data_IF_578838436051
#
_entry.id   IF_578838436051
#
_cell.length_a   1.000
_cell.length_b   1.000
_cell.length_c   1.000
_cell.angle_alpha   90.00
_cell.angle_beta   90.00
_cell.angle_gamma   90.00
#
_symmetry.space_group_name_H-M   'P 1'
#
loop_
_entity.id
_entity.type
_entity.pdbx_description
1 polymer ?
#
# COMPACT_ATOMS: atom_id res chain seq x y z
N UNK A 1 -13.55 -77.09 55.63
CA UNK A 1 -14.90 -77.26 55.04
C UNK A 1 -15.23 -76.02 54.32
N UNK A 2 -15.57 -75.42 52.88
CA UNK A 2 -16.31 -74.81 51.40
C UNK A 2 -14.88 -74.02 51.37
N UNK A 3 -14.50 -73.54 50.19
CA UNK A 3 -14.59 -73.13 48.92
C UNK A 3 -14.88 -71.37 48.58
N UNK A 4 -14.66 -71.20 47.90
CA UNK A 4 -13.95 -71.07 46.10
C UNK A 4 -12.95 -70.18 46.22
N UNK A 5 -12.51 -70.23 44.71
CA UNK A 5 -12.83 -69.95 43.14
C UNK A 5 -11.56 -68.46 43.79
N UNK A 6 -10.72 -67.91 42.50
CA UNK A 6 -10.72 -68.38 41.12
C UNK A 6 -9.38 -67.31 40.49
N UNK A 7 -8.70 -67.94 39.26
CA UNK A 7 -7.53 -66.95 38.42
C UNK A 7 -8.25 -65.78 38.62
N UNK A 8 -7.29 -65.15 37.69
CA UNK A 8 -5.95 -64.41 36.58
C UNK A 8 -5.56 -63.62 36.46
N UNK A 9 -4.05 -63.86 35.77
CA UNK A 9 -2.99 -63.17 35.59
C UNK A 9 -3.85 -61.98 34.36
N UNK A 10 -3.35 -60.56 34.42
CA UNK A 10 -3.00 -59.66 33.51
C UNK A 10 -1.91 -58.59 33.53
N UNK A 11 -1.22 -59.05 32.28
CA UNK A 11 0.10 -58.01 31.96
C UNK A 11 -0.67 -56.75 31.35
N UNK A 12 -0.67 -55.98 31.50
CA UNK A 12 -1.03 -54.74 31.16
C UNK A 12 0.10 -53.81 30.33
N UNK A 13 0.77 -54.15 29.05
CA UNK A 13 0.94 -53.70 27.88
C UNK A 13 0.03 -52.71 27.10
N UNK A 14 0.26 -51.42 27.25
CA UNK A 14 -0.53 -50.67 26.21
C UNK A 14 0.43 -50.05 25.82
N UNK A 15 1.00 -49.82 24.55
CA UNK A 15 1.68 -48.78 23.36
C UNK A 15 0.66 -47.07 23.40
N UNK A 16 1.67 -46.30 23.21
CA UNK A 16 0.80 -45.11 23.07
C UNK A 16 0.67 -44.96 21.37
N UNK A 17 -0.49 -45.27 21.65
CA UNK A 17 -0.95 -45.09 19.57
C UNK A 17 -1.05 -43.58 19.71
N UNK A 18 -0.43 -43.05 18.92
CA UNK A 18 -0.15 -41.37 18.64
C UNK A 18 -1.44 -41.91 17.30
N UNK A 19 -2.72 -40.94 17.09
CA UNK A 19 -2.79 -41.47 16.23
C UNK A 19 -2.79 -40.90 15.21
N UNK A 20 -2.57 -41.57 14.02
CA UNK A 20 -2.26 -40.78 13.15
C UNK A 20 -3.32 -39.87 12.21
N UNK A 21 -4.32 -39.64 12.87
CA UNK A 21 -5.50 -38.83 12.34
C UNK A 21 -4.83 -37.43 12.97
N UNK A 22 -4.38 -37.63 14.08
CA UNK A 22 -3.41 -36.05 15.02
C UNK A 22 -2.18 -35.60 14.39
N UNK A 23 -1.45 -36.76 13.49
CA UNK A 23 -0.53 -36.26 12.51
C UNK A 23 -1.15 -35.61 11.60
N UNK A 24 -1.91 -35.99 10.82
CA UNK A 24 -2.32 -35.98 9.54
C UNK A 24 -3.16 -34.12 9.80
N UNK A 25 -4.01 -34.10 11.22
CA UNK A 25 -4.26 -32.59 11.18
C UNK A 25 -3.67 -31.62 11.36
N UNK A 26 -2.17 -32.00 12.55
CA UNK A 26 -1.24 -31.14 12.27
C UNK A 26 -0.17 -30.65 11.37
N UNK A 27 -0.29 -31.74 10.17
CA UNK A 27 0.26 -31.49 9.02
C UNK A 27 0.00 -30.73 8.33
N UNK A 28 -1.36 -30.91 7.99
CA UNK A 28 -2.63 -30.03 7.34
C UNK A 28 -2.74 -28.54 7.42
N UNK A 29 -2.60 -28.30 8.90
CA UNK A 29 -2.97 -27.29 9.44
C UNK A 29 -1.50 -26.34 9.27
N UNK A 30 -0.39 -26.88 8.87
CA UNK A 30 0.98 -26.29 8.65
C UNK A 30 0.99 -25.61 7.60
N UNK A 31 0.17 -26.60 6.10
CA UNK A 31 0.54 -26.92 4.84
C UNK A 31 -0.34 -25.38 4.27
N UNK A 32 -1.39 -24.75 5.15
CA UNK A 32 -2.53 -24.17 4.38
C UNK A 32 -2.04 -22.56 4.51
N UNK A 33 -1.01 -22.36 5.34
CA UNK A 33 -0.87 -20.72 5.57
C UNK A 33 0.55 -20.30 4.52
N UNK A 34 0.02 -20.44 2.87
CA UNK A 34 0.90 -19.97 1.64
C UNK A 34 1.19 -18.54 2.17
N UNK A 35 2.33 -18.80 2.70
CA UNK A 35 3.10 -17.19 3.08
C UNK A 35 3.28 -16.20 2.40
N UNK A 36 1.85 -15.64 1.96
CA UNK A 36 2.62 -14.26 0.88
C UNK A 36 3.50 -13.57 1.80
N UNK A 37 4.34 -13.01 0.88
CA UNK A 37 5.52 -12.17 0.49
C UNK A 37 5.10 -11.23 1.99
N UNK A 38 5.39 -10.32 3.04
CA UNK A 38 5.04 -8.93 3.58
C UNK A 38 5.12 -7.75 2.68
N UNK A 39 4.38 -7.09 3.04
CA UNK A 39 4.13 -5.75 2.21
C UNK A 39 5.68 -5.39 2.26
N UNK A 40 6.25 -4.78 1.03
CA UNK A 40 7.67 -3.99 1.22
C UNK A 40 7.15 -2.67 1.94
N UNK A 41 8.32 -2.12 2.75
CA UNK A 41 8.01 -1.14 2.86
C UNK A 41 9.46 0.01 2.75
N UNK A 42 9.38 1.20 2.60
CA UNK A 42 10.30 2.05 1.56
C UNK A 42 10.27 3.25 2.28
N UNK A 43 11.23 3.61 3.46
CA UNK A 43 10.67 5.17 3.78
C UNK A 43 11.31 6.33 2.52
N UNK A 44 11.26 7.18 2.32
CA UNK A 44 10.92 8.47 1.31
C UNK A 44 11.55 9.27 2.28
N UNK A 45 11.72 10.34 1.25
CA UNK A 45 11.78 11.53 1.15
C UNK A 45 10.87 12.63 0.10
N UNK A 46 9.96 13.08 1.09
CA UNK A 46 8.93 13.66 -0.30
C UNK A 46 8.85 14.95 0.11
N UNK A 47 9.51 15.92 -1.09
CA UNK A 47 10.62 16.85 -1.47
C UNK A 47 9.28 17.91 -1.99
N UNK A 48 9.08 18.94 -1.95
CA UNK A 48 8.44 20.00 -2.20
C UNK A 48 9.16 21.13 -2.59
N UNK A 49 9.11 21.52 -3.54
CA UNK A 49 9.57 23.37 -3.43
C UNK A 49 8.71 24.10 -3.19
N UNK A 50 9.26 25.06 -2.28
CA UNK A 50 8.25 26.12 -1.76
C UNK A 50 8.21 27.27 -2.67
N UNK A 51 7.18 27.43 -2.70
CA UNK A 51 6.27 28.54 -4.24
C UNK A 51 6.21 27.63 -5.08
N UNK A 52 4.72 26.96 -5.55
CA UNK A 52 4.42 26.67 -6.72
C UNK A 52 3.94 27.46 -7.48
N UNK A 53 5.28 27.30 -8.23
CA UNK A 53 5.11 28.37 -9.62
C UNK A 53 6.30 27.88 -10.76
N UNK A 54 5.68 27.55 -11.93
CA UNK A 54 6.32 26.59 -12.73
C UNK A 54 6.80 27.98 -13.51
N UNK A 55 8.43 28.17 -13.75
CA UNK A 55 9.21 29.26 -14.21
C UNK A 55 10.53 29.32 -13.72
N UNK A 56 11.29 28.79 -14.65
CA UNK A 56 12.56 28.44 -14.82
C UNK A 56 13.91 28.98 -13.69
N UNK A 57 13.22 29.08 -12.54
CA UNK A 57 14.24 29.71 -11.60
C UNK A 57 14.60 28.84 -10.82
N UNK A 58 16.11 28.27 -10.29
CA UNK A 58 16.12 27.08 -9.43
C UNK A 58 15.17 27.88 -8.12
N UNK A 59 14.40 26.53 -7.60
CA UNK A 59 14.07 26.89 -6.37
C UNK A 59 15.25 27.10 -5.22
N UNK A 60 14.37 28.21 -4.09
CA UNK A 60 15.67 28.39 -3.20
C UNK A 60 15.27 27.99 -1.76
N UNK A 61 14.02 27.68 -1.51
CA UNK A 61 13.35 27.09 -0.58
C UNK A 61 12.74 25.48 -0.88
N UNK A 62 13.42 24.33 -0.76
CA UNK A 62 13.10 23.03 -0.88
C UNK A 62 12.43 22.61 0.75
N UNK A 63 11.07 21.88 1.05
CA UNK A 63 10.79 21.49 2.11
C UNK A 63 11.50 19.81 1.80
N UNK A 64 11.85 19.13 2.44
CA UNK A 64 11.63 17.71 2.74
C UNK A 64 10.88 16.96 4.24
N UNK A 65 10.34 16.37 3.79
CA UNK A 65 9.30 15.44 4.83
C UNK A 65 9.90 13.97 4.71
N UNK A 66 9.03 13.08 5.61
CA UNK A 66 9.17 11.84 5.94
C UNK A 66 8.23 11.16 5.31
N UNK A 67 8.47 10.51 4.33
CA UNK A 67 7.30 9.41 3.19
C UNK A 67 7.33 8.05 3.91
N UNK A 68 6.46 7.28 3.52
CA UNK A 68 6.54 6.08 3.58
C UNK A 68 5.95 5.31 2.45
N UNK A 69 6.46 4.39 1.34
CA UNK A 69 6.32 3.71 0.37
C UNK A 69 5.98 2.83 0.92
N UNK A 70 4.81 2.03 0.21
CA UNK A 70 4.13 0.51 1.12
C UNK A 70 3.75 -0.13 -0.79
N UNK A 71 4.87 -1.27 -0.68
CA UNK A 71 4.57 -1.83 -1.87
C UNK A 71 3.93 -3.04 -1.60
N UNK A 72 2.83 -3.90 -1.87
CA UNK A 72 1.80 -4.45 -1.14
C UNK A 72 2.27 -5.94 -2.33
N UNK A 73 2.35 -7.04 -1.57
CA UNK A 73 2.84 -8.52 -2.70
C UNK A 73 1.99 -8.39 -4.10
N UNK A 74 1.96 -8.65 -5.22
CA UNK A 74 1.21 -8.98 -6.46
C UNK A 74 -0.36 -9.32 -6.62
N UNK A 75 -0.70 -8.27 -6.97
CA UNK A 75 -2.77 -8.83 -6.76
C UNK A 75 -3.09 -8.32 -5.62
N UNK A 76 -2.48 -7.89 -4.78
CA UNK A 76 -3.07 -7.71 -3.09
C UNK A 76 -2.87 -5.92 -3.28
N UNK A 77 -4.21 -5.78 -2.10
CA UNK A 77 -4.50 -4.56 -1.86
C UNK A 77 -4.74 -4.07 -0.43
N UNK A 78 -3.71 -3.56 0.57
CA UNK A 78 -4.16 -3.59 1.75
C UNK A 78 -5.15 -2.85 2.31
N UNK A 79 -5.89 -2.96 2.96
CA UNK A 79 -6.76 -1.53 4.09
C UNK A 79 -5.72 -0.56 4.55
N UNK A 80 -6.65 0.52 4.23
CA UNK A 80 -6.23 2.03 4.79
C UNK A 80 -5.67 1.83 6.23
N UNK A 81 -6.43 1.43 7.14
CA UNK A 81 -6.41 1.48 8.21
C UNK A 81 -4.97 0.38 8.62
N UNK A 82 -4.50 -0.44 7.52
CA UNK A 82 -3.67 -1.42 8.01
C UNK A 82 -2.06 0.21 7.54
N UNK A 83 -2.43 0.85 6.45
CA UNK A 83 -1.09 1.52 6.44
C UNK A 83 -0.85 2.63 7.18
N UNK A 84 -2.27 3.03 8.36
CA UNK A 84 -1.70 3.89 9.04
C UNK A 84 -1.43 3.26 10.65
N UNK A 85 -2.08 2.37 10.71
CA UNK A 85 -1.63 1.33 11.94
C UNK A 85 -0.06 1.18 12.77
N UNK A 86 1.00 1.51 11.25
CA UNK A 86 1.96 0.95 11.64
C UNK A 86 2.89 2.15 10.73
N UNK A 87 2.08 3.17 11.46
CA UNK A 87 3.24 4.30 10.46
C UNK A 87 3.87 4.81 11.24
N UNK A 88 5.78 4.71 11.15
CA UNK A 88 6.69 5.64 11.78
C UNK A 88 6.11 6.80 12.49
N UNK A 89 6.79 7.27 13.36
CA UNK A 89 6.21 8.21 14.20
C UNK A 89 6.55 9.99 13.55
N UNK A 90 8.25 8.89 12.39
CA UNK A 90 8.37 10.61 11.63
C UNK A 90 7.89 11.03 10.42
N UNK A 91 6.85 9.62 10.25
CA UNK A 91 5.67 10.32 8.71
C UNK A 91 4.57 10.55 9.20
N UNK A 92 4.01 11.98 8.71
CA UNK A 92 3.57 12.61 8.53
C UNK A 92 1.96 12.02 8.29
N UNK A 93 0.53 11.95 9.15
CA UNK A 93 -0.69 11.27 8.38
C UNK A 93 -0.51 11.98 6.77
N UNK A 94 -1.15 11.12 5.90
CA UNK A 94 -0.94 11.38 4.71
C UNK A 94 0.18 11.30 3.30
N UNK A 95 1.08 10.84 4.42
CA UNK A 95 2.79 10.66 3.42
C UNK A 95 2.86 9.40 3.62
N UNK A 96 1.84 8.45 3.99
CA UNK A 96 1.86 7.36 3.45
C UNK A 96 1.47 7.20 2.53
N UNK A 97 1.84 5.78 1.34
CA UNK A 97 1.64 5.79 -0.19
C UNK A 97 1.88 4.34 -0.33
N UNK A 98 0.19 3.70 -0.44
CA UNK A 98 0.27 2.49 -0.95
C UNK A 98 0.26 2.47 -2.63
N UNK A 99 1.68 1.79 -2.96
CA UNK A 99 1.96 1.40 -4.49
C UNK A 99 1.37 0.18 -5.00
N UNK A 100 0.45 0.47 -6.10
CA UNK A 100 0.16 -0.59 -6.92
C UNK A 100 0.76 -0.53 -8.20
N UNK A 101 1.01 -1.34 -8.01
CA UNK A 101 2.32 -1.99 -9.45
C UNK A 101 1.45 -2.88 -10.67
N UNK A 102 0.63 -2.81 -11.68
CA UNK A 102 -0.28 -2.91 -12.35
C UNK A 102 0.73 -3.89 -13.21
N UNK A 103 1.87 -2.88 -13.51
CA UNK A 103 2.69 -3.45 -14.57
C UNK A 103 3.63 -4.48 -13.93
N UNK A 104 3.99 -4.67 -13.10
CA UNK A 104 4.31 -5.90 -12.32
C UNK A 104 6.09 -5.28 -12.64
N UNK A 105 6.72 -4.45 -12.80
CA UNK A 105 7.86 -3.47 -12.53
C UNK A 105 8.40 -3.64 -11.35
N UNK A 106 8.09 -3.62 -10.21
CA UNK A 106 8.51 -3.13 -9.10
C UNK A 106 9.03 -4.49 -8.38
N UNK A 107 8.31 -5.77 -8.24
CA UNK A 107 8.49 -7.25 -7.94
C UNK A 107 9.42 -7.61 -9.01
N UNK A 108 10.07 -9.11 -8.51
CA UNK A 108 11.03 -10.24 -9.64
C UNK A 108 10.37 -10.69 -9.95
N UNK A 109 9.01 -10.96 -9.84
CA UNK A 109 8.01 -11.61 -10.55
C UNK A 109 6.53 -11.96 -10.17
N UNK A 110 5.54 -12.38 -10.16
CA UNK A 110 4.32 -12.49 -9.60
C UNK A 110 4.25 -13.73 -8.69
N UNK A 111 4.51 -14.64 -8.49
CA UNK A 111 5.13 -16.25 -7.63
C UNK A 111 5.23 -15.36 -6.35
N UNK A 112 4.46 -16.63 -4.79
CA UNK A 112 4.22 -15.98 -3.97
C UNK A 112 5.30 -15.08 -2.87
N UNK A 113 6.76 -15.86 -3.50
CA UNK A 113 7.75 -15.38 -2.67
C UNK A 113 8.53 -14.38 -3.59
N UNK A 114 8.21 -13.47 -4.62
CA UNK A 114 8.39 -12.53 -5.57
C UNK A 114 8.60 -11.68 -4.58
N UNK A 115 9.92 -10.83 -4.42
CA UNK A 115 10.54 -9.85 -4.15
C UNK A 115 10.46 -8.60 -4.39
N UNK A 116 10.53 -7.07 -3.79
CA UNK A 116 11.05 -6.31 -4.48
C UNK A 116 12.39 -6.15 -5.37
N UNK A 117 12.29 -5.12 -6.62
CA UNK A 117 13.73 -5.54 -7.41
C UNK A 117 14.79 -4.30 -6.82
N UNK A 118 14.45 -3.59 -5.93
CA UNK A 118 15.43 -3.16 -4.64
C UNK A 118 15.88 -3.78 -3.76
N UNK A 119 15.59 -4.61 -3.47
CA UNK A 119 15.91 -5.58 -2.67
C UNK A 119 15.70 -5.56 -1.09
N UNK A 120 16.50 -5.12 -0.34
CA UNK A 120 15.43 -4.39 1.07
C UNK A 120 14.67 -4.23 1.61
N UNK A 121 13.73 -4.59 2.03
CA UNK A 121 13.08 -3.17 2.17
C UNK A 121 13.04 -2.83 3.60
N UNK A 122 13.00 -1.38 3.95
CA UNK A 122 13.36 -0.73 5.26
C UNK A 122 12.03 0.53 5.29
N UNK A 123 11.57 0.61 5.91
CA UNK A 123 10.56 1.85 6.68
C UNK A 123 11.33 2.90 7.12
N UNK A 124 12.37 2.46 7.43
CA UNK A 124 13.46 3.91 7.56
C UNK A 124 14.56 3.92 6.88
N UNK A 125 15.01 5.16 6.06
CA UNK A 125 16.37 5.15 5.32
C UNK A 125 17.36 5.17 5.95
N UNK A 126 18.35 4.68 5.53
CA UNK A 126 19.29 4.61 6.76
C UNK A 126 20.65 4.07 5.29
N UNK A 127 22.06 3.54 5.82
CA UNK A 127 22.91 3.30 5.48
C UNK A 127 22.38 1.33 4.89
N UNK A 128 22.77 1.40 3.30
CA UNK A 128 22.48 0.34 2.68
C UNK A 128 21.25 0.05 2.53
N UNK A 129 20.26 1.07 2.83
CA UNK A 129 18.92 0.70 2.67
C UNK A 129 18.46 1.58 0.86
N UNK A 130 17.61 1.27 -0.19
CA UNK A 130 17.33 1.88 -1.28
C UNK A 130 17.22 3.46 -0.97
N UNK A 131 17.86 4.33 -2.03
CA UNK A 131 17.08 6.00 -1.77
C UNK A 131 15.92 5.90 -2.54
N UNK A 132 14.94 6.85 -1.58
CA UNK A 132 13.75 7.00 -2.32
C UNK A 132 13.47 8.44 -2.08
N UNK A 133 13.14 9.36 -3.23
CA UNK A 133 12.12 10.59 -3.48
C UNK A 133 10.97 10.79 -3.68
N UNK A 134 10.05 11.30 -3.03
CA UNK A 134 8.94 11.37 -4.13
C UNK A 134 8.60 12.91 -3.98
N UNK A 135 7.94 12.92 -5.32
CA UNK A 135 8.25 15.17 -5.45
C UNK A 135 6.66 15.13 -5.70
N UNK A 136 5.67 16.12 -5.62
CA UNK A 136 4.47 16.81 -6.40
C UNK A 136 4.61 16.76 -8.25
N UNK A 137 3.99 16.28 -8.78
CA UNK A 137 3.98 15.66 -10.30
C UNK A 137 2.83 16.82 -10.79
N UNK A 138 3.18 17.51 -12.02
CA UNK A 138 1.67 18.00 -12.72
C UNK A 138 1.98 17.62 -14.11
N UNK A 139 1.43 16.62 -14.77
CA UNK A 139 1.50 16.17 -16.03
C UNK A 139 1.29 17.27 -16.68
N UNK A 140 2.11 17.68 -17.98
CA UNK A 140 2.22 18.67 -18.51
C UNK A 140 3.18 18.57 -19.88
N UNK A 141 2.78 18.92 -21.14
CA UNK A 141 3.42 18.44 -22.39
C UNK A 141 4.65 18.88 -22.43
N UNK A 142 5.23 17.54 -23.07
CA UNK A 142 6.81 18.03 -23.38
C UNK A 142 7.50 19.16 -24.11
N UNK A 143 8.59 19.71 -23.23
CA UNK A 143 8.69 21.18 -23.93
C UNK A 143 9.47 21.16 -25.19
N UNK A 144 9.99 19.68 -25.61
CA UNK A 144 11.03 19.31 -26.82
C UNK A 144 10.45 19.91 -28.22
N UNK A 145 10.24 20.29 -29.20
CA UNK A 145 9.68 20.30 -30.38
C UNK A 145 9.54 18.91 -31.17
N UNK A 146 10.33 17.83 -30.93
CA UNK A 146 10.15 16.54 -31.56
C UNK A 146 8.97 15.74 -30.95
N UNK A 147 8.85 15.78 -29.46
CA UNK A 147 7.67 15.20 -28.77
C UNK A 147 6.48 16.00 -29.09
N UNK A 148 6.47 16.86 -29.84
CA UNK A 148 4.78 18.00 -29.70
C UNK A 148 3.68 17.05 -30.64
N UNK A 149 4.23 15.90 -31.72
CA UNK A 149 3.08 15.15 -32.15
C UNK A 149 2.58 14.02 -31.19
N UNK A 150 3.15 13.77 -29.81
CA UNK A 150 2.57 12.89 -28.96
C UNK A 150 1.68 13.65 -28.20
N UNK A 151 1.26 15.08 -28.20
CA UNK A 151 0.25 15.55 -27.81
C UNK A 151 -0.94 15.85 -28.22
N UNK A 152 -0.46 15.45 -30.00
CA UNK A 152 -1.66 15.94 -30.86
C UNK A 152 -3.25 15.50 -30.39
N UNK A 153 -3.90 15.88 -30.43
CA UNK A 153 -5.35 15.25 -30.45
C UNK A 153 -5.67 14.59 -31.85
N UNK A 154 -6.75 13.86 -32.11
CA UNK A 154 -6.78 13.45 -33.07
C UNK A 154 -7.54 14.10 -34.60
N UNK A 155 -7.93 15.71 -34.52
CA UNK A 155 -7.51 16.65 -34.65
C UNK A 155 -6.48 17.21 -35.44
N UNK A 156 -5.41 17.25 -34.55
CA UNK A 156 -4.13 17.81 -35.24
C UNK A 156 -4.13 19.57 -34.59
N UNK A 157 -5.07 19.95 -34.04
CA UNK A 157 -5.23 21.00 -33.16
C UNK A 157 -4.37 20.93 -31.69
N UNK A 158 -3.49 21.64 -31.02
CA UNK A 158 -3.06 21.50 -29.63
C UNK A 158 -4.29 21.05 -28.78
N UNK A 159 -4.48 19.93 -28.16
CA UNK A 159 -5.28 19.19 -27.49
C UNK A 159 -5.71 19.50 -26.40
N UNK A 160 -6.15 20.24 -25.59
CA UNK A 160 -6.68 20.68 -24.07
C UNK A 160 -6.58 19.41 -23.26
N UNK A 161 -5.75 19.31 -22.00
CA UNK A 161 -5.22 18.49 -21.03
C UNK A 161 -6.03 17.45 -21.10
N UNK A 162 -5.91 16.02 -21.15
CA UNK A 162 -6.70 15.02 -21.24
C UNK A 162 -7.14 14.94 -19.89
N UNK A 163 -8.88 14.27 -19.56
CA UNK A 163 -9.28 14.41 -18.22
C UNK A 163 -8.90 12.99 -17.74
N UNK A 164 -8.28 11.96 -17.92
CA UNK A 164 -8.07 10.78 -17.62
C UNK A 164 -6.44 11.26 -16.95
N UNK A 165 -6.25 12.34 -17.25
CA UNK A 165 -4.80 13.03 -15.88
C UNK A 165 -5.47 14.02 -14.63
N UNK A 166 -6.49 14.23 -14.74
CA UNK A 166 -7.13 14.80 -13.25
C UNK A 166 -7.01 14.46 -12.21
N UNK A 167 -6.76 14.80 -10.94
CA UNK A 167 -6.33 14.50 -9.53
C UNK A 167 -4.74 14.42 -9.59
N UNK A 168 -4.08 13.89 -8.52
CA UNK A 168 -3.04 14.66 -7.91
C UNK A 168 -1.89 12.85 -8.25
N UNK A 169 -0.74 13.76 -8.31
CA UNK A 169 0.17 12.83 -9.11
C UNK A 169 1.26 13.22 -8.51
N UNK A 170 2.29 11.93 -7.94
CA UNK A 170 3.81 11.69 -7.29
C UNK A 170 4.93 11.66 -8.75
N UNK A 171 5.79 11.93 -8.38
CA UNK A 171 6.88 11.18 -8.98
C UNK A 171 7.88 10.34 -8.06
N UNK A 172 8.06 9.42 -8.47
CA UNK A 172 8.65 8.75 -6.45
C UNK A 172 9.88 7.91 -7.53
N UNK A 173 11.28 8.10 -7.25
CA UNK A 173 12.56 7.55 -7.77
C UNK A 173 12.92 6.81 -6.40
N UNK A 174 13.42 5.88 -7.32
CA UNK A 174 14.15 4.78 -6.28
C UNK A 174 14.92 4.24 -6.81
N UNK A 175 16.07 4.22 -5.70
CA UNK A 175 17.69 3.93 -6.43
C UNK A 175 18.00 2.83 -5.59
N UNK A 176 18.77 2.00 -5.87
CA UNK A 176 19.53 0.65 -5.00
C UNK A 176 20.45 0.10 -5.33
N UNK A 177 21.79 0.83 -5.48
CA UNK A 177 23.05 0.48 -6.17
C UNK A 177 23.85 -0.95 -5.91
N UNK A 178 23.24 -1.35 -4.39
CA UNK A 178 23.33 -2.77 -3.99
C UNK A 178 22.61 -4.40 -4.84
N UNK A 179 21.56 -3.76 -5.29
CA UNK A 179 20.44 -4.24 -6.14
C UNK A 179 20.68 -4.45 -7.64
N UNK A 180 21.40 -2.81 -7.85
CA UNK A 180 21.94 -2.68 -9.14
C UNK A 180 20.19 -2.25 -9.87
N UNK A 181 19.47 -1.94 -9.48
CA UNK A 181 18.18 -1.45 -9.74
C UNK A 181 17.96 0.43 -9.10
N UNK A 182 17.36 1.21 -10.05
CA UNK A 182 17.17 2.00 -10.09
C UNK A 182 15.64 2.43 -11.53
N UNK A 183 14.82 3.19 -10.92
CA UNK A 183 13.52 3.51 -11.50
C UNK A 183 12.47 4.58 -10.64
N UNK A 184 12.38 5.51 -11.87
CA UNK A 184 11.39 6.33 -11.90
C UNK A 184 10.08 6.76 -12.29
N UNK A 185 9.35 6.87 -11.38
CA UNK A 185 7.87 6.24 -11.54
C UNK A 185 6.70 7.79 -11.31
N UNK A 186 5.83 7.43 -12.55
CA UNK A 186 4.58 8.64 -11.90
C UNK A 186 3.57 7.77 -11.83
N UNK A 187 3.17 8.24 -10.53
CA UNK A 187 2.05 8.00 -9.56
C UNK A 187 0.87 8.18 -9.76
N UNK A 188 -0.31 7.86 -10.02
CA UNK A 188 -1.77 8.57 -9.83
C UNK A 188 -2.36 8.21 -8.65
N UNK A 189 -2.66 9.36 -7.73
CA UNK A 189 -3.43 9.00 -6.54
C UNK A 189 -4.69 8.22 -7.31
N UNK A 190 -5.13 7.36 -6.66
CA UNK A 190 -6.60 7.02 -7.28
C UNK A 190 -7.32 7.95 -6.18
N UNK A 191 -8.53 8.45 -6.84
CA UNK A 191 -9.60 8.94 -6.07
C UNK A 191 -10.76 7.43 -5.30
N UNK A 192 -11.86 8.19 -4.60
CA UNK A 192 -12.34 7.33 -4.24
C UNK A 192 -13.28 6.48 -5.37
N UNK A 193 -13.59 5.64 -5.20
CA UNK A 193 -13.93 4.37 -6.85
C UNK A 193 -15.19 5.37 -6.83
N UNK A 194 -16.04 5.43 -8.04
CA UNK A 194 -17.40 6.02 -8.77
C UNK A 194 -18.04 4.79 -8.05
N UNK A 195 -18.86 5.32 -6.95
CA UNK A 195 -19.67 4.39 -6.55
C UNK A 195 -19.58 4.38 -4.52
N UNK A 196 -18.22 4.15 -4.18
CA UNK A 196 -18.16 5.07 -2.79
C UNK A 196 -18.11 5.92 -2.05
N UNK A 197 -19.36 7.14 -2.45
CA UNK A 197 -19.04 8.61 -1.99
C UNK A 197 -19.75 8.08 -0.38
N UNK A 198 -18.37 8.38 0.69
CA UNK A 198 -19.00 9.12 2.26
C UNK A 198 -20.17 9.61 1.98
N UNK A 199 -20.89 8.73 2.65
CA UNK A 199 -22.16 9.07 3.02
C UNK A 199 -21.95 10.98 3.78
N UNK A 200 -22.49 11.66 3.33
CA UNK A 200 -22.39 13.25 4.00
C UNK A 200 -23.48 13.30 5.07
N UNK A 201 -23.03 13.19 6.12
CA UNK A 201 -23.81 13.16 7.02
C UNK A 201 -25.46 14.49 6.83
N UNK A 202 -26.12 13.94 6.45
CA UNK A 202 -27.23 14.73 6.35
C UNK A 202 -27.34 15.55 7.34
N UNK A 203 -26.98 16.31 8.18
CA UNK A 203 -27.85 16.90 9.44
C UNK A 203 -28.87 17.79 8.52
N UNK A 204 -29.95 17.47 8.77
CA UNK A 204 -31.36 17.92 8.75
C UNK A 204 -31.79 18.45 9.91
N UNK A 205 -31.44 20.04 9.94
CA UNK A 205 -31.72 20.86 11.14
C UNK A 205 -33.40 21.40 10.81
N UNK A 206 -34.37 20.80 11.79
CA UNK A 206 -35.90 20.80 11.47
C UNK A 206 -35.63 22.19 12.83
N UNK A 207 -36.22 23.11 12.19
CA UNK A 207 -36.26 24.53 12.91
C UNK A 207 -37.39 24.28 13.42
N UNK A 208 -38.45 23.71 14.37
CA UNK A 208 -39.50 23.62 15.19
C UNK A 208 -39.77 24.79 15.42
N UNK A 209 -41.05 25.03 14.53
CA UNK A 209 -41.93 26.70 15.12
C UNK A 209 -42.15 26.42 16.38
N UNK A 210 -41.61 27.45 17.79
CA UNK A 210 -42.24 27.26 19.14
C UNK A 210 -43.76 27.52 18.97
N UNK A 211 -44.80 27.15 19.07
CA UNK A 211 -45.85 27.31 19.77
C UNK A 211 -45.96 28.33 20.75
N UNK A 212 -46.48 29.73 19.99
CA UNK A 212 -46.95 30.83 20.64
C UNK A 212 -48.58 30.30 22.26
N UNK A 213 -47.86 31.02 22.93
CA UNK A 213 -48.69 29.87 24.33
C UNK A 213 -50.14 31.26 24.45
N UNK A 214 -51.26 30.18 24.15
CA UNK A 214 -52.44 30.94 24.94
C UNK A 214 -52.64 31.89 26.57
N UNK A 215 -53.38 33.10 25.93
CA UNK A 215 -54.21 33.39 27.21
C UNK A 215 -53.57 35.24 26.84
N UNK A 216 -55.12 36.21 26.82
CA UNK A 216 -56.17 36.08 27.47
C UNK A 216 -57.12 36.88 27.07
#
# INVERSE_FOLDING_TARGET
MAAASSSSFARGERSPLLSPLLLLLLGASLAAAAAASPPAKLGCWFVEEAGGGGGGVMPSDLTQRRALLVLPPPGQRLPEAALERDLPAEVEPGLAFQLLDPSGSLWSGREPDARPRWGRSSARPGEGAPACEMNPYRPREAHVPWAAGLAAGPEGGGGGCPRSLDGRWVIASIQSPEAAFGVSSILHQEGPLPGKQPEVPRVTTATGRPRSPTGA
#
